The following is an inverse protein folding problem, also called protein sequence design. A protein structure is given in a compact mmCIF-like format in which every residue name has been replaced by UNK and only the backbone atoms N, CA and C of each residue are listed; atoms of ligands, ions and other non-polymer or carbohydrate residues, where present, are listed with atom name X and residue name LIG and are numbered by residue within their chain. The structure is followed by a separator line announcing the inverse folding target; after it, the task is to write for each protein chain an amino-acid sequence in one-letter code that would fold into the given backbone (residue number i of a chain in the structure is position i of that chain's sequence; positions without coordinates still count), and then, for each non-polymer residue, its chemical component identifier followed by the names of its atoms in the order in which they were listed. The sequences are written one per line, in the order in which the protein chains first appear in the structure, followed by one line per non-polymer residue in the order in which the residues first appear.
data_IF_992290883372
#
_entry.id   IF_992290883372
#
_cell.length_a   1.000
_cell.length_b   1.000
_cell.length_c   1.000
_cell.angle_alpha   90.00
_cell.angle_beta   90.00
_cell.angle_gamma   90.00
#
_symmetry.space_group_name_H-M   'P 1'
#
loop_
_entity.id
_entity.type
_entity.pdbx_description
1 polymer ?
#
# COMPACT_ATOMS: atom_id res chain seq x y z
N UNK A 1 -31.81 -33.60 2.10
CA UNK A 1 -30.25 -33.16 1.67
C UNK A 1 -30.37 -33.34 0.05
N UNK A 2 -30.13 -32.34 -0.66
CA UNK A 2 -29.84 -32.24 -2.50
C UNK A 2 -28.01 -32.75 -2.32
N UNK A 3 -27.66 -33.23 -2.98
CA UNK A 3 -26.33 -34.40 -3.84
C UNK A 3 -25.33 -32.99 -3.99
N UNK A 4 -24.73 -32.68 -3.64
CA UNK A 4 -23.13 -31.63 -4.04
C UNK A 4 -22.85 -31.77 -5.42
N UNK A 5 -23.53 -32.49 -5.89
CA UNK A 5 -23.76 -32.06 -7.84
C UNK A 5 -24.64 -31.17 -8.14
N UNK A 6 -25.04 -30.35 -7.62
CA UNK A 6 -26.68 -29.18 -8.43
C UNK A 6 -26.42 -28.27 -7.02
N UNK A 7 -24.90 -27.26 -7.50
CA UNK A 7 -25.34 -26.34 -7.46
C UNK A 7 -25.11 -25.31 -8.61
N UNK A 8 -26.37 -24.41 -8.76
CA UNK A 8 -26.05 -23.81 -10.68
C UNK A 8 -24.50 -23.69 -10.40
N UNK A 9 -23.86 -24.33 -11.86
CA UNK A 9 -22.95 -23.48 -12.22
C UNK A 9 -23.14 -21.42 -12.08
N UNK A 10 -22.66 -20.79 -11.69
CA UNK A 10 -22.99 -19.23 -12.00
C UNK A 10 -21.98 -19.47 -13.84
N UNK A 11 -23.00 -18.33 -14.37
CA UNK A 11 -22.42 -18.39 -16.23
C UNK A 11 -21.45 -18.52 -15.99
N UNK A 12 -20.16 -17.71 -14.69
CA UNK A 12 -18.76 -17.28 -14.72
C UNK A 12 -18.21 -18.65 -14.03
N UNK A 13 -18.08 -19.77 -14.58
CA UNK A 13 -17.60 -21.06 -14.23
C UNK A 13 -16.28 -20.72 -12.94
N UNK A 14 -15.57 -19.29 -12.70
CA UNK A 14 -14.62 -19.25 -11.87
C UNK A 14 -15.14 -17.88 -11.39
N UNK A 15 -16.77 -17.71 -10.47
CA UNK A 15 -17.14 -16.69 -9.73
C UNK A 15 -16.97 -17.21 -8.72
N UNK A 16 -16.81 -17.54 -7.53
CA UNK A 16 -17.50 -18.04 -6.38
C UNK A 16 -17.98 -16.67 -5.20
N UNK A 17 -19.27 -17.17 -5.22
CA UNK A 17 -20.05 -16.03 -3.82
C UNK A 17 -19.37 -16.33 -2.66
N UNK A 18 -19.46 -15.55 -1.70
CA UNK A 18 -19.38 -15.89 0.14
C UNK A 18 -20.44 -17.16 0.03
N UNK A 19 -19.84 -17.96 0.54
CA UNK A 19 -20.32 -18.95 1.17
C UNK A 19 -20.40 -18.98 2.71
N UNK A 20 -21.96 -18.51 3.68
CA UNK A 20 -21.47 -18.70 4.88
C UNK A 20 -21.03 -19.75 5.60
N UNK A 21 -20.18 -19.61 6.64
CA UNK A 21 -19.66 -20.36 7.26
C UNK A 21 -19.24 -21.72 7.46
N UNK A 22 -18.63 -22.97 5.99
CA UNK A 22 -18.12 -23.90 5.94
C UNK A 22 -16.67 -24.34 5.26
N UNK A 23 -15.95 -24.57 6.25
CA UNK A 23 -15.20 -25.25 6.51
C UNK A 23 -13.43 -25.29 5.51
N UNK A 24 -12.96 -24.82 5.75
CA UNK A 24 -11.75 -25.29 5.59
C UNK A 24 -10.56 -24.11 5.90
N UNK A 25 -9.38 -24.46 7.17
CA UNK A 25 -8.34 -23.76 7.57
C UNK A 25 -7.77 -24.26 6.50
N UNK A 26 -6.61 -23.49 5.51
CA UNK A 26 -5.92 -23.60 4.68
C UNK A 26 -6.19 -23.41 2.84
N UNK A 27 -7.26 -23.03 2.62
CA UNK A 27 -6.94 -22.01 1.21
C UNK A 27 -5.73 -20.85 0.88
N UNK A 28 -4.64 -21.23 0.55
CA UNK A 28 -3.94 -20.55 0.40
C UNK A 28 -4.20 -19.12 -0.88
N UNK A 29 -4.96 -18.28 0.13
CA UNK A 29 -5.61 -17.32 -0.32
C UNK A 29 -4.30 -16.15 -1.30
N UNK A 30 -3.96 -16.21 -2.35
CA UNK A 30 -3.27 -15.10 -2.66
C UNK A 30 -3.88 -13.83 -3.73
N UNK A 31 -3.08 -12.71 -3.64
CA UNK A 31 -4.09 -11.97 -4.71
C UNK A 31 -3.59 -12.04 -5.75
N UNK A 32 -4.87 -11.70 -6.69
CA UNK A 32 -4.66 -12.08 -8.56
C UNK A 32 -3.25 -11.95 -9.07
N UNK A 33 -2.61 -13.10 -8.92
CA UNK A 33 -1.40 -13.17 -10.28
C UNK A 33 -2.47 -14.18 -11.11
N UNK A 34 -2.94 -13.36 -12.05
CA UNK A 34 -3.07 -14.32 -13.60
C UNK A 34 -2.24 -15.10 -14.14
N UNK A 35 -2.47 -16.33 -14.14
CA UNK A 35 -2.01 -17.39 -15.02
C UNK A 35 -1.41 -16.89 -16.36
N UNK A 36 0.12 -16.53 -16.74
CA UNK A 36 0.73 -16.27 -17.66
C UNK A 36 0.14 -17.65 -18.74
N UNK A 37 -0.80 -17.52 -19.84
CA UNK A 37 -1.65 -17.99 -20.84
C UNK A 37 -0.70 -17.51 -21.72
N UNK A 38 0.70 -17.87 -22.49
CA UNK A 38 1.32 -17.82 -23.82
C UNK A 38 0.07 -17.94 -24.67
N UNK A 39 -0.40 -17.40 -25.52
CA UNK A 39 -0.93 -17.61 -26.60
C UNK A 39 -0.57 -18.42 -27.71
N UNK A 40 -0.56 -19.31 -28.00
CA UNK A 40 0.03 -20.41 -29.08
C UNK A 40 0.09 -19.88 -30.40
N UNK A 41 -0.33 -18.41 -30.86
CA UNK A 41 -0.54 -17.72 -31.72
C UNK A 41 -0.02 -16.05 -31.25
N UNK A 42 0.30 -15.01 -31.37
CA UNK A 42 0.88 -14.01 -31.91
C UNK A 42 -0.41 -13.40 -32.30
N UNK A 43 -2.01 -12.86 -31.74
CA UNK A 43 -2.80 -12.02 -32.72
C UNK A 43 -2.35 -11.14 -33.42
N UNK A 44 -1.99 -10.09 -34.40
CA UNK A 44 -1.98 -9.06 -35.18
C UNK A 44 -3.24 -7.97 -35.13
N UNK A 45 -4.05 -8.48 -34.90
CA UNK A 45 -5.54 -7.67 -34.94
C UNK A 45 -5.86 -6.24 -34.29
N UNK A 46 -6.15 -5.44 -34.90
CA UNK A 46 -6.20 -3.99 -34.20
C UNK A 46 -6.72 -4.04 -33.04
N UNK A 47 -6.68 -3.91 -31.77
CA UNK A 47 -7.35 -3.49 -30.39
C UNK A 47 -8.23 -2.77 -30.31
N UNK A 48 -9.98 -3.00 -30.21
CA UNK A 48 -10.58 -1.75 -30.19
C UNK A 48 -10.73 -0.34 -28.61
N UNK A 49 -10.59 -1.78 -28.02
CA UNK A 49 -10.59 -1.92 -26.61
C UNK A 49 -9.91 -2.42 -25.61
N UNK A 50 -9.13 -2.03 -24.82
CA UNK A 50 -7.76 -2.46 -23.63
C UNK A 50 -8.07 -2.34 -22.54
N UNK A 51 -8.26 -3.23 -21.95
CA UNK A 51 -8.44 -3.12 -20.04
C UNK A 51 -6.71 -3.45 -19.81
N UNK A 52 -6.49 -2.04 -18.97
CA UNK A 52 -4.88 -2.76 -18.32
C UNK A 52 -5.07 -2.68 -16.85
N UNK A 53 -4.79 -3.91 -16.31
CA UNK A 53 -5.06 -3.99 -14.86
C UNK A 53 -3.69 -4.43 -14.30
N UNK A 54 -3.41 -4.72 -12.78
CA UNK A 54 -2.60 -5.32 -12.11
C UNK A 54 -1.74 -3.76 -11.72
N UNK A 55 -0.12 -4.02 -11.29
CA UNK A 55 0.32 -2.85 -10.23
C UNK A 55 1.07 -2.03 -11.58
N UNK A 56 1.26 -0.97 -11.61
CA UNK A 56 1.26 0.43 -11.99
C UNK A 56 2.93 0.21 -12.75
N UNK A 57 3.72 -0.34 -12.23
CA UNK A 57 4.83 -0.56 -13.21
C UNK A 57 4.87 -1.53 -13.92
N UNK A 58 3.81 -2.03 -14.05
CA UNK A 58 3.28 -2.89 -14.79
C UNK A 58 2.84 -2.48 -16.38
N UNK A 59 2.16 -1.58 -16.15
CA UNK A 59 0.96 -1.05 -17.15
C UNK A 59 1.56 -0.58 -18.38
N UNK A 60 3.04 0.04 -18.39
CA UNK A 60 4.42 0.77 -19.66
C UNK A 60 4.81 -0.52 -20.37
N UNK A 61 4.76 -1.85 -19.53
CA UNK A 61 5.52 -3.08 -20.36
C UNK A 61 4.12 -3.66 -20.84
N UNK A 62 3.10 -3.71 -20.50
CA UNK A 62 1.88 -4.18 -20.98
C UNK A 62 1.22 -3.90 -22.25
N UNK A 63 1.18 -2.23 -22.21
CA UNK A 63 1.10 -1.67 -23.60
C UNK A 63 1.65 -1.35 -24.08
N UNK A 64 3.27 -1.41 -23.93
CA UNK A 64 4.14 -1.73 -24.78
C UNK A 64 3.93 -2.69 -25.46
N UNK A 65 3.85 -3.96 -24.96
CA UNK A 65 3.63 -5.14 -25.98
C UNK A 65 2.49 -5.62 -27.00
N UNK A 66 1.55 -4.73 -26.87
CA UNK A 66 0.77 -4.23 -27.97
C UNK A 66 0.50 -3.19 -28.46
N UNK A 67 1.40 -2.05 -28.56
CA UNK A 67 1.41 -1.14 -29.26
C UNK A 67 1.47 -0.94 -30.19
N UNK A 68 1.57 -1.63 -31.36
CA UNK A 68 1.88 -2.30 -32.98
C UNK A 68 0.45 -2.44 -33.13
N UNK A 69 -0.74 -2.31 -32.10
CA UNK A 69 -2.03 -3.27 -32.17
C UNK A 69 -3.12 -1.86 -31.35
N UNK A 70 -2.47 -0.54 -31.22
CA UNK A 70 -3.51 0.26 -31.03
C UNK A 70 -3.29 1.26 -31.20
N UNK A 71 -4.12 2.70 -31.60
CA UNK A 71 -3.93 3.61 -32.69
C UNK A 71 -5.35 4.70 -31.89
N UNK A 72 -5.48 5.33 -32.48
CA UNK A 72 -6.83 6.71 -31.97
C UNK A 72 -7.56 6.51 -31.73
N UNK A 73 -7.97 5.45 -32.68
CA UNK A 73 -9.36 4.81 -32.24
C UNK A 73 -9.61 3.75 -31.36
N UNK A 74 -8.97 3.12 -30.69
CA UNK A 74 -8.67 2.70 -29.58
C UNK A 74 -9.02 3.17 -28.04
N UNK A 75 -9.93 2.35 -27.06
CA UNK A 75 -9.94 3.07 -25.63
C UNK A 75 -8.99 2.06 -24.92
N UNK A 76 -8.43 2.80 -24.25
CA UNK A 76 -7.37 2.30 -22.79
C UNK A 76 -7.97 2.31 -21.59
N UNK A 77 -8.34 1.39 -21.13
CA UNK A 77 -9.23 1.49 -20.11
C UNK A 77 -7.98 1.20 -18.53
N UNK A 78 -6.89 2.35 -18.18
CA UNK A 78 -6.46 2.14 -16.87
C UNK A 78 -7.30 2.24 -15.22
N UNK A 79 -6.98 0.53 -15.11
CA UNK A 79 -7.31 -0.05 -13.95
C UNK A 79 -6.55 -0.63 -12.21
N UNK A 80 -5.68 0.65 -12.56
CA UNK A 80 -4.36 0.41 -11.60
C UNK A 80 -4.93 1.14 -10.34
N UNK A 81 -3.80 0.02 -9.67
CA UNK A 81 -4.39 0.99 -7.89
C UNK A 81 -3.62 2.60 -7.84
N UNK A 82 -2.34 2.17 -8.14
CA UNK A 82 -1.91 3.85 -8.20
C UNK A 82 -2.14 5.02 -9.16
N UNK A 83 -1.79 6.33 -8.89
CA UNK A 83 -1.51 7.66 -9.43
C UNK A 83 -0.54 7.73 -10.97
N UNK A 84 -0.60 8.22 -11.80
CA UNK A 84 0.82 8.80 -12.65
C UNK A 84 0.85 8.19 -13.70
N UNK A 85 -0.03 6.50 -13.76
CA UNK A 85 0.67 5.73 -14.54
C UNK A 85 0.25 6.00 -16.20
N UNK A 86 -1.19 6.87 -16.30
CA UNK A 86 -1.19 7.34 -17.22
C UNK A 86 -0.17 8.60 -17.85
N UNK A 87 0.14 9.35 -17.18
CA UNK A 87 1.44 10.26 -17.38
C UNK A 87 2.23 9.51 -17.74
N UNK A 88 2.99 8.58 -17.71
CA UNK A 88 4.50 7.58 -17.37
C UNK A 88 4.35 6.92 -19.11
N UNK A 89 3.02 6.50 -19.04
CA UNK A 89 2.36 5.88 -20.39
C UNK A 89 2.44 6.69 -22.15
N UNK A 90 1.74 7.82 -21.50
CA UNK A 90 2.23 8.97 -22.44
C UNK A 90 3.08 8.98 -23.17
N UNK A 91 4.24 9.36 -21.50
CA UNK A 91 5.49 10.30 -22.10
C UNK A 91 6.54 8.60 -22.97
N UNK A 92 6.28 7.83 -22.11
CA UNK A 92 7.25 6.81 -22.47
C UNK A 92 6.94 5.96 -23.94
N UNK A 93 5.53 6.11 -24.15
CA UNK A 93 5.01 5.77 -25.11
C UNK A 93 4.57 5.78 -26.49
N UNK A 94 3.88 7.19 -25.81
CA UNK A 94 3.58 8.11 -26.93
C UNK A 94 4.36 9.39 -27.30
N UNK A 95 5.35 9.53 -26.92
CA UNK A 95 6.22 10.52 -26.83
C UNK A 95 5.59 11.76 -26.27
N UNK A 96 4.79 11.35 -25.32
CA UNK A 96 3.93 12.65 -24.59
C UNK A 96 3.13 13.41 -25.59
N UNK A 97 2.80 12.90 -26.43
CA UNK A 97 1.61 13.43 -27.69
C UNK A 97 0.47 12.86 -27.42
N UNK A 98 -0.77 13.55 -27.37
CA UNK A 98 -2.17 13.40 -27.15
C UNK A 98 -2.63 13.19 -28.64
N UNK A 99 -1.76 12.67 -29.15
CA UNK A 99 -2.43 11.95 -31.05
C UNK A 99 -2.63 10.48 -30.69
N UNK A 100 -2.46 10.48 -29.71
CA UNK A 100 -2.62 8.35 -29.20
C UNK A 100 -4.11 8.41 -28.92
N UNK A 101 -4.58 6.94 -28.43
CA UNK A 101 -5.40 6.37 -27.74
C UNK A 101 -6.18 7.19 -27.32
N UNK A 102 -7.48 6.98 -27.26
CA UNK A 102 -8.57 7.54 -25.80
C UNK A 102 -8.32 6.62 -24.67
N UNK A 103 -7.70 7.33 -23.79
CA UNK A 103 -7.44 6.95 -22.39
C UNK A 103 -8.81 7.31 -21.01
N UNK A 104 -9.37 5.87 -20.42
CA UNK A 104 -10.41 6.25 -19.48
C UNK A 104 -9.40 5.69 -18.06
N UNK A 105 -9.96 6.14 -17.27
CA UNK A 105 -9.02 5.87 -15.51
C UNK A 105 -9.99 4.98 -14.74
N UNK A 106 -9.61 4.03 -14.17
CA UNK A 106 -11.13 3.54 -13.36
C UNK A 106 -10.62 3.35 -12.02
N UNK A 107 -11.57 2.51 -10.95
CA UNK A 107 -11.10 2.44 -10.15
C UNK A 107 -11.96 1.57 -8.91
N UNK A 108 -11.67 0.16 -8.78
CA UNK A 108 -12.56 -0.86 -8.03
C UNK A 108 -12.31 -1.31 -6.63
N UNK A 109 -13.50 -0.90 -5.69
CA UNK A 109 -13.56 -1.47 -4.51
C UNK A 109 -13.99 -2.75 -3.94
N UNK A 110 -14.16 -3.38 -4.92
CA UNK A 110 -14.37 -5.14 -5.05
C UNK A 110 -13.16 -5.49 -4.15
N UNK A 111 -13.38 -6.73 -2.84
CA UNK A 111 -12.12 -7.42 -2.44
C UNK A 111 -12.30 -8.52 -3.24
N UNK A 112 -11.56 -8.73 -3.93
CA UNK A 112 -11.64 -9.94 -4.66
C UNK A 112 -10.30 -11.04 -4.61
N UNK A 113 -9.74 -12.26 -4.25
CA UNK A 113 -9.40 -12.82 -4.22
C UNK A 113 -8.84 -14.36 -4.88
N UNK A 114 -7.71 -14.93 -5.23
CA UNK A 114 -8.13 -15.57 -5.98
C UNK A 114 -7.54 -17.12 -5.31
N UNK A 115 -8.14 -18.29 -5.79
CA UNK A 115 -8.12 -19.24 -5.44
C UNK A 115 -7.82 -19.98 -6.52
N UNK A 116 -6.40 -20.48 -5.79
CA UNK A 116 -5.20 -20.98 -7.16
C UNK A 116 -5.76 -22.62 -7.26
N UNK A 117 -5.95 -23.17 -5.83
CA UNK A 117 -6.56 -24.83 -6.03
C UNK A 117 -8.01 -25.04 -6.96
N UNK A 118 -8.46 -24.09 -7.20
CA UNK A 118 -9.44 -23.92 -8.15
C UNK A 118 -10.07 -23.26 -9.26
N UNK A 119 -8.40 -22.53 -9.50
CA UNK A 119 -8.30 -21.43 -10.71
C UNK A 119 -9.72 -20.42 -10.47
N UNK A 120 -10.06 -19.80 -9.49
CA UNK A 120 -11.49 -19.22 -9.06
C UNK A 120 -10.72 -17.85 -8.89
N UNK A 121 -11.79 -17.02 -9.30
CA UNK A 121 -11.82 -15.61 -8.37
C UNK A 121 -13.20 -15.84 -7.36
N UNK A 122 -12.69 -15.31 -5.67
CA UNK A 122 -13.83 -15.25 -4.70
C UNK A 122 -13.93 -13.67 -4.79
N UNK A 123 -15.08 -12.99 -4.39
CA UNK A 123 -15.13 -11.62 -4.16
C UNK A 123 -15.46 -12.18 -2.71
N UNK A 124 -14.75 -11.53 -1.64
CA UNK A 124 -14.63 -11.57 -0.41
C UNK A 124 -15.56 -10.43 0.34
N UNK A 125 -15.41 -8.89 -0.30
CA UNK A 125 -16.36 -7.98 0.23
C UNK A 125 -17.23 -7.08 -1.48
N UNK A 126 -18.47 -7.14 -1.22
CA UNK A 126 -18.88 -6.88 -2.74
C UNK A 126 -18.50 -4.71 -3.00
N UNK A 127 -18.32 -4.55 -3.71
CA UNK A 127 -17.64 -3.06 -4.60
C UNK A 127 -18.64 -2.03 -5.20
N UNK A 128 -17.98 -1.20 -5.56
CA UNK A 128 -18.00 -0.91 -7.56
C UNK A 128 -17.09 -0.65 -7.65
N UNK A 129 -17.36 -0.52 -9.29
CA UNK A 129 -16.46 0.28 -10.35
C UNK A 129 -16.83 1.50 -10.49
N UNK A 130 -15.94 2.57 -10.71
CA UNK A 130 -16.17 4.00 -11.04
C UNK A 130 -14.90 4.45 -11.79
N UNK A 131 -15.84 4.68 -12.98
CA UNK A 131 -15.29 5.19 -14.36
C UNK A 131 -15.32 7.06 -14.53
N UNK A 132 -14.08 6.85 -15.63
CA UNK A 132 -13.63 8.34 -15.64
C UNK A 132 -13.21 8.60 -16.92
N UNK A 133 -13.33 9.47 -17.46
CA UNK A 133 -12.63 10.00 -18.81
C UNK A 133 -11.33 10.97 -18.61
N UNK A 134 -10.38 10.24 -19.28
CA UNK A 134 -9.42 11.27 -19.01
C UNK A 134 -9.21 12.40 -19.41
N UNK A 135 -9.34 12.22 -21.26
CA UNK A 135 -9.31 13.64 -22.02
C UNK A 135 -10.28 14.44 -22.39
N UNK A 136 -11.38 14.31 -21.22
CA UNK A 136 -12.43 15.43 -21.34
C UNK A 136 -11.88 16.84 -21.66
N UNK A 137 -11.32 17.59 -21.09
CA UNK A 137 -10.91 18.42 -21.22
C UNK A 137 -10.25 18.94 -22.59
N UNK A 138 -9.09 17.73 -22.68
CA UNK A 138 -8.43 17.63 -24.09
C UNK A 138 -9.14 17.67 -25.82
N UNK A 139 -10.44 16.83 -25.52
CA UNK A 139 -11.46 16.57 -27.14
C UNK A 139 -12.01 18.04 -27.49
N UNK A 140 -12.39 18.77 -26.14
CA UNK A 140 -13.23 19.97 -26.09
C UNK A 140 -11.78 21.33 -26.45
N UNK A 141 -10.87 20.82 -26.27
CA UNK A 141 -9.85 22.30 -26.59
C UNK A 141 -8.93 21.38 -28.27
N UNK A 142 -9.67 20.53 -28.97
CA UNK A 142 -9.23 20.11 -29.99
C UNK A 142 -10.28 20.20 -31.41
N UNK A 143 -11.50 20.48 -30.60
CA UNK A 143 -12.43 20.47 -31.61
C UNK A 143 -13.00 19.46 -32.10
N UNK A 144 -12.18 17.69 -31.38
CA UNK A 144 -13.18 16.27 -31.66
C UNK A 144 -14.33 16.45 -31.35
N UNK A 145 -15.50 16.30 -32.10
CA UNK A 145 -16.68 16.20 -32.42
C UNK A 145 -17.08 14.79 -31.93
N UNK A 146 -16.47 14.16 -32.60
CA UNK A 146 -16.72 12.53 -32.59
C UNK A 146 -17.06 12.11 -30.31
N UNK A 147 -18.30 11.43 -30.71
CA UNK A 147 -18.42 11.51 -28.86
C UNK A 147 -17.16 10.00 -28.40
N UNK A 148 -16.74 9.89 -27.41
CA UNK A 148 -16.13 9.08 -27.04
C UNK A 148 -16.50 7.62 -27.28
N UNK A 149 -16.26 7.18 -27.38
CA UNK A 149 -16.35 5.44 -27.36
C UNK A 149 -16.90 4.77 -26.15
N UNK A 150 -17.82 4.72 -26.20
CA UNK A 150 -18.26 4.29 -24.58
C UNK A 150 -18.48 2.83 -24.54
N UNK A 151 -18.48 2.18 -25.60
CA UNK A 151 -18.46 0.77 -25.93
C UNK A 151 -18.01 0.20 -24.72
N UNK A 152 -17.01 -0.06 -24.26
CA UNK A 152 -16.00 -0.50 -23.10
C UNK A 152 -17.46 -0.23 -21.91
N UNK A 153 -17.38 1.18 -21.12
CA UNK A 153 -18.25 1.47 -20.18
C UNK A 153 -19.65 0.63 -20.46
N UNK A 154 -20.05 0.46 -21.48
CA UNK A 154 -21.89 -0.03 -21.93
C UNK A 154 -20.93 -1.58 -21.39
N UNK A 155 -20.03 -1.98 -21.93
CA UNK A 155 -20.06 -3.59 -21.29
C UNK A 155 -19.51 -3.55 -20.52
N UNK A 156 -19.42 -3.14 -19.17
CA UNK A 156 -18.48 -3.05 -17.86
C UNK A 156 -20.01 -3.15 -17.22
N UNK A 157 -21.12 -1.99 -17.60
CA UNK A 157 -22.18 -1.83 -16.77
C UNK A 157 -23.35 -2.63 -17.06
N UNK A 158 -23.20 -3.65 -18.82
CA UNK A 158 -23.91 -4.78 -18.63
C UNK A 158 -23.53 -6.25 -17.39
N UNK A 159 -22.86 -5.86 -16.70
CA UNK A 159 -21.85 -7.04 -15.94
C UNK A 159 -22.38 -6.43 -14.47
N UNK A 160 -23.79 -7.38 -14.04
CA UNK A 160 -24.23 -6.66 -13.03
C UNK A 160 -23.21 -6.76 -11.17
N UNK A 161 -22.35 -7.94 -11.58
CA UNK A 161 -21.03 -8.33 -10.51
C UNK A 161 -20.72 -6.92 -10.42
N UNK A 162 -20.11 -6.36 -11.66
CA UNK A 162 -18.90 -5.08 -11.44
C UNK A 162 -19.43 -3.80 -10.70
N UNK A 163 -21.07 -3.35 -10.36
CA UNK A 163 -21.92 -2.41 -10.50
C UNK A 163 -20.67 -1.24 -10.99
N UNK A 164 -21.01 -1.19 -11.98
CA UNK A 164 -19.94 -0.23 -13.03
C UNK A 164 -20.81 0.92 -13.15
N UNK A 165 -20.29 2.19 -12.97
CA UNK A 165 -20.56 3.53 -13.23
C UNK A 165 -19.69 4.32 -13.78
N UNK A 166 -20.35 5.62 -14.05
CA UNK A 166 -18.92 6.60 -14.58
C UNK A 166 -19.40 7.70 -13.82
N UNK A 167 -18.64 8.88 -13.52
CA UNK A 167 -18.19 9.95 -12.85
C UNK A 167 -17.48 10.81 -13.35
N UNK A 168 -17.70 12.36 -12.87
CA UNK A 168 -16.95 12.86 -13.32
C UNK A 168 -15.49 12.77 -12.61
N UNK A 169 -14.10 13.91 -12.91
CA UNK A 169 -12.88 13.22 -12.73
C UNK A 169 -12.99 13.19 -11.13
N UNK A 170 -13.15 14.76 -10.89
CA UNK A 170 -12.90 15.15 -9.26
C UNK A 170 -14.21 14.32 -8.22
N UNK A 171 -15.25 13.64 -8.49
CA UNK A 171 -15.79 12.23 -8.28
C UNK A 171 -15.03 11.12 -8.21
N UNK A 172 -14.26 11.13 -9.32
CA UNK A 172 -13.66 9.70 -9.48
C UNK A 172 -12.59 9.71 -8.30
N UNK A 173 -11.55 11.22 -8.43
CA UNK A 173 -10.41 10.95 -7.44
C UNK A 173 -11.25 11.30 -5.92
N UNK A 174 -12.53 11.58 -5.46
CA UNK A 174 -12.86 11.50 -4.78
C UNK A 174 -13.13 9.60 -3.50
N UNK A 175 -13.32 9.38 -4.78
CA UNK A 175 -13.48 7.44 -4.54
C UNK A 175 -12.34 6.77 -4.76
N UNK A 176 -11.17 7.34 -5.24
CA UNK A 176 -10.35 6.69 -5.32
C UNK A 176 -8.50 6.78 -4.23
N UNK A 177 -8.75 8.29 -4.23
CA UNK A 177 -8.02 8.96 -3.45
C UNK A 177 -8.15 8.37 -1.67
N UNK A 178 -8.98 8.21 -1.18
CA UNK A 178 -8.49 7.82 0.25
C UNK A 178 -8.54 6.14 0.61
N UNK A 179 -8.53 5.72 -0.50
CA UNK A 179 -7.72 4.43 -0.82
C UNK A 179 -6.08 4.03 -0.82
N UNK A 180 -5.69 5.17 -1.91
CA UNK A 180 -4.64 5.09 -2.08
C UNK A 180 -3.82 6.38 -0.96
N UNK A 181 -4.09 7.03 0.04
CA UNK A 181 -4.00 7.62 0.95
C UNK A 181 -3.53 6.58 1.80
N UNK A 182 -4.74 5.95 2.53
CA UNK A 182 -4.51 4.88 3.75
C UNK A 182 -3.25 3.81 2.91
N UNK A 183 -2.87 3.18 1.66
CA UNK A 183 -1.72 2.58 1.21
C UNK A 183 -0.69 3.23 1.58
N UNK A 184 -0.47 4.26 1.16
CA UNK A 184 0.69 5.22 1.46
C UNK A 184 1.20 5.97 1.89
N UNK A 185 0.10 5.76 3.73
CA UNK A 185 0.52 6.16 5.16
C UNK A 185 0.65 4.33 5.58
N UNK A 186 0.22 4.17 5.34
CA UNK A 186 0.10 2.85 6.32
C UNK A 186 1.01 1.61 6.13
N UNK A 187 1.14 1.16 4.84
CA UNK A 187 1.73 0.20 4.04
C UNK A 187 3.55 0.35 4.54
N UNK A 188 3.96 2.07 4.62
CA UNK A 188 5.56 1.92 4.92
C UNK A 188 5.28 1.50 6.35
N UNK A 189 4.48 2.63 7.21
CA UNK A 189 4.54 2.36 8.59
C UNK A 189 5.00 1.13 9.06
N UNK A 190 3.87 -0.08 8.30
CA UNK A 190 4.04 -2.03 8.87
C UNK A 190 5.26 -2.05 8.37
N UNK A 191 6.27 -1.63 7.21
CA UNK A 191 7.66 -1.96 6.99
C UNK A 191 8.53 -1.74 8.19
N UNK A 192 8.69 -0.56 8.22
CA UNK A 192 9.55 0.38 8.95
C UNK A 192 9.44 -0.32 10.25
N UNK A 193 8.43 -0.49 11.00
CA UNK A 193 8.42 -1.02 12.06
C UNK A 193 7.88 -2.70 12.35
N UNK A 194 7.97 -3.28 11.47
CA UNK A 194 7.72 -4.50 11.29
C UNK A 194 6.24 -5.21 12.45
N UNK A 195 5.23 -4.33 11.80
CA UNK A 195 4.15 -4.18 12.06
C UNK A 195 3.24 -5.01 11.39
N UNK A 196 2.33 -5.84 11.94
CA UNK A 196 0.81 -6.18 11.07
C UNK A 196 0.48 -4.86 11.51
N UNK A 197 -1.23 -4.98 10.64
CA UNK A 197 -1.60 -3.81 10.41
C UNK A 197 -2.52 -3.77 11.90
N UNK A 198 -2.93 -4.53 12.68
CA UNK A 198 -3.18 -4.65 13.96
C UNK A 198 -2.24 -4.01 14.74
N UNK A 199 -1.49 -4.36 15.01
CA UNK A 199 0.00 -3.62 16.18
C UNK A 199 0.26 -2.30 15.55
N UNK A 200 -0.24 -1.64 14.67
CA UNK A 200 0.10 0.07 14.34
C UNK A 200 -1.44 0.88 14.99
N UNK A 201 -2.08 -0.24 15.75
CA UNK A 201 -3.35 0.81 16.72
C UNK A 201 -3.32 1.03 17.77
N UNK A 202 -2.16 -0.21 18.53
CA UNK A 202 -1.57 0.22 20.12
C UNK A 202 0.22 0.46 20.00
N UNK A 203 0.36 1.03 19.13
CA UNK A 203 1.98 1.54 19.22
C UNK A 203 1.46 2.90 18.65
N UNK A 204 1.76 3.60 19.98
CA UNK A 204 1.58 5.69 19.58
C UNK A 204 2.79 6.03 18.67
N UNK A 205 3.63 5.31 18.63
CA UNK A 205 4.53 5.71 17.66
C UNK A 205 4.54 5.79 16.04
N UNK A 206 3.66 4.63 15.53
CA UNK A 206 2.89 4.16 14.56
C UNK A 206 1.79 5.25 14.19
N UNK A 207 1.04 5.31 14.86
CA UNK A 207 -0.40 6.37 14.78
C UNK A 207 0.05 7.63 14.56
N UNK A 208 1.40 8.28 15.88
CA UNK A 208 1.82 9.49 15.30
C UNK A 208 2.58 9.54 13.73
N UNK A 209 3.07 8.65 13.62
CA UNK A 209 3.54 8.45 12.14
C UNK A 209 2.77 8.77 10.93
N UNK A 210 1.83 7.94 10.74
CA UNK A 210 0.74 7.68 10.00
C UNK A 210 0.05 8.92 9.78
N UNK A 211 -0.18 9.61 11.15
CA UNK A 211 -0.94 10.57 10.98
C UNK A 211 -0.38 12.15 10.81
N UNK A 212 1.50 12.17 10.54
CA UNK A 212 1.48 13.13 9.89
C UNK A 212 1.74 12.78 8.49
N UNK A 213 2.25 11.60 8.11
CA UNK A 213 1.59 11.04 6.45
C UNK A 213 0.80 11.79 6.12
N UNK A 214 -0.26 11.26 6.60
CA UNK A 214 -2.11 11.74 6.07
C UNK A 214 -2.10 13.13 6.16
N UNK A 215 -1.45 14.16 7.35
CA UNK A 215 -1.40 15.33 7.15
C UNK A 215 -0.85 16.12 6.12
N UNK A 216 0.48 15.39 5.74
CA UNK A 216 0.78 15.88 4.54
C UNK A 216 0.24 15.79 3.17
N UNK A 217 0.07 14.11 2.99
CA UNK A 217 -0.76 13.69 1.91
C UNK A 217 -2.05 14.87 1.48
N UNK A 218 -2.87 14.51 2.92
CA UNK A 218 -3.96 15.66 2.88
C UNK A 218 -3.60 16.97 2.20
N UNK A 219 -3.02 17.60 2.89
CA UNK A 219 -2.45 18.95 2.14
C UNK A 219 -2.00 19.12 0.52
N UNK A 220 -1.50 18.34 0.33
CA UNK A 220 -1.26 18.07 -0.94
C UNK A 220 -2.38 17.91 -1.83
N UNK A 221 -3.11 17.09 -1.39
CA UNK A 221 -4.82 16.99 -2.13
C UNK A 221 -5.81 18.26 -1.90
N UNK A 222 -5.63 18.49 -1.07
CA UNK A 222 -6.29 20.23 -0.73
C UNK A 222 -5.78 20.90 -1.62
N UNK A 223 -5.09 21.12 -2.62
CA UNK A 223 -4.36 21.96 -2.97
C UNK A 223 -4.17 21.66 -4.62
N UNK A 224 -4.59 20.39 -4.86
CA UNK A 224 -4.47 20.13 -6.39
C UNK A 224 -5.98 20.79 -6.99
N UNK A 225 -5.47 21.57 -8.28
CA UNK A 225 -6.71 21.85 -8.89
C UNK A 225 -7.83 21.15 -9.10
N UNK A 226 -7.72 19.77 -9.34
CA UNK A 226 -8.81 19.25 -9.87
C UNK A 226 -9.37 18.79 -8.56
N UNK A 227 -9.63 18.75 -7.33
CA UNK A 227 -10.08 18.49 -6.68
C UNK A 227 -10.81 19.99 -5.81
N UNK A 228 -10.96 21.16 -5.82
CA UNK A 228 -11.07 22.35 -5.28
C UNK A 228 -12.71 22.15 -5.52
N UNK A 229 -13.13 21.97 -6.88
CA UNK A 229 -14.77 21.63 -6.85
C UNK A 229 -15.11 20.66 -6.27
N UNK A 230 -14.84 20.22 -5.07
CA UNK A 230 -15.02 19.19 -4.59
C UNK A 230 -14.72 19.73 -3.23
N UNK A 231 -16.29 20.08 -2.84
CA UNK A 231 -16.02 20.93 -0.87
C UNK A 231 -16.33 18.95 -0.15
N UNK A 232 -17.34 18.75 -0.46
CA UNK A 232 -17.13 16.89 0.11
C UNK A 232 -16.06 16.40 0.80
N UNK A 233 -14.90 16.04 -0.53
CA UNK A 233 -13.86 15.57 -0.47
C UNK A 233 -12.80 16.68 0.54
N UNK A 234 -12.57 17.60 0.22
CA UNK A 234 -12.17 18.58 1.27
C UNK A 234 -12.65 18.46 2.45
N UNK A 235 -13.99 18.80 3.07
CA UNK A 235 -14.18 18.59 4.29
C UNK A 235 -13.62 17.10 4.69
N UNK A 236 -14.04 16.05 4.12
CA UNK A 236 -13.53 14.66 4.81
C UNK A 236 -11.62 14.62 4.66
N UNK A 237 -11.08 15.38 4.22
CA UNK A 237 -9.77 15.32 4.32
C UNK A 237 -9.60 16.40 5.50
N UNK A 238 -10.11 17.42 6.06
CA UNK A 238 -10.52 18.18 7.25
C UNK A 238 -10.58 18.35 8.08
N UNK A 239 -11.58 16.86 8.12
CA UNK A 239 -12.30 16.69 9.24
C UNK A 239 -11.45 15.06 9.69
N UNK A 240 -12.32 14.67 10.50
CA UNK A 240 -11.52 13.15 11.03
C UNK A 240 -12.05 12.10 9.93
N UNK A 241 -12.59 12.24 8.91
CA UNK A 241 -13.07 11.34 7.90
C UNK A 241 -11.99 10.15 7.37
N UNK A 242 -10.95 11.29 6.79
CA UNK A 242 -9.50 10.21 6.64
C UNK A 242 -8.98 9.49 7.97
N UNK A 243 -8.88 10.27 8.82
CA UNK A 243 -8.26 9.26 9.44
C UNK A 243 -9.30 7.96 10.55
N UNK A 244 -10.36 8.52 10.38
CA UNK A 244 -11.55 7.02 10.60
C UNK A 244 -11.47 6.19 9.30
N UNK A 245 -11.57 6.62 8.41
CA UNK A 245 -11.65 5.71 7.36
C UNK A 245 -10.27 4.54 7.06
N UNK A 246 -8.93 5.04 7.65
CA UNK A 246 -7.88 4.42 7.78
C UNK A 246 -8.06 3.52 9.32
N UNK A 247 -8.53 3.86 10.41
CA UNK A 247 -8.25 3.02 11.18
C UNK A 247 -9.64 1.94 10.58
N UNK A 248 -10.58 2.09 10.75
CA UNK A 248 -11.71 1.06 10.24
C UNK A 248 -10.75 0.30 8.79
N UNK A 249 -10.06 0.56 8.18
CA UNK A 249 -9.46 -0.21 6.96
C UNK A 249 -8.15 -1.27 8.10
N UNK A 250 -7.76 -0.06 8.76
CA UNK A 250 -6.99 -1.17 10.06
C UNK A 250 -7.49 -2.23 10.57
N UNK A 251 -8.87 -1.93 11.20
CA UNK A 251 -9.28 -2.86 11.72
C UNK A 251 -10.02 -4.05 11.34
N UNK A 252 -10.51 -3.36 9.64
CA UNK A 252 -11.06 -4.85 9.41
C UNK A 252 -9.80 -5.56 8.47
N UNK A 253 -8.77 -4.95 8.16
CA UNK A 253 -7.83 -6.14 7.97
C UNK A 253 -7.16 -7.14 8.90
N UNK A 254 -7.66 -6.82 10.06
CA UNK A 254 -7.04 -7.74 11.54
C UNK A 254 -5.47 -8.41 11.12
N UNK A 255 -5.47 -9.69 11.47
CA UNK A 255 -4.10 -10.28 11.51
C UNK A 255 -3.52 -10.42 10.08
N UNK A 256 -4.01 -9.77 9.32
CA UNK A 256 -3.77 -9.65 8.10
C UNK A 256 -2.03 -9.27 7.81
N UNK A 257 -1.49 -9.89 7.28
CA UNK A 257 0.26 -9.29 6.79
C UNK A 257 0.64 -7.78 5.58
N UNK A 258 0.78 -7.11 5.74
CA UNK A 258 1.19 -5.48 4.93
C UNK A 258 1.48 -6.74 3.67
N UNK A 259 0.77 -5.95 2.83
CA UNK A 259 1.19 -5.92 1.62
C UNK A 259 2.71 -5.85 0.73
N UNK A 260 2.79 -4.84 1.33
CA UNK A 260 4.28 -3.82 0.99
C UNK A 260 5.38 -4.98 1.35
N UNK A 261 5.25 -5.21 3.09
CA UNK A 261 6.33 -6.41 3.53
C UNK A 261 6.20 -7.46 2.90
N UNK A 262 5.10 -8.48 2.34
CA UNK A 262 5.42 -9.41 1.27
C UNK A 262 6.29 -8.98 0.55
N UNK A 263 5.84 -8.55 -0.35
CA UNK A 263 6.59 -8.13 -1.41
C UNK A 263 8.06 -8.07 -1.46
N UNK A 264 8.48 -7.50 -0.82
CA UNK A 264 9.97 -7.14 -0.34
C UNK A 264 10.42 -8.17 0.35
N UNK A 265 9.56 -9.06 1.27
CA UNK A 265 10.03 -10.43 1.72
C UNK A 265 10.75 -11.21 0.81
N UNK A 266 9.43 -11.61 -0.65
CA UNK A 266 9.51 -12.48 -1.72
C UNK A 266 10.26 -11.41 -2.75
N UNK A 267 11.17 -10.33 -2.79
CA UNK A 267 12.08 -9.34 -3.39
C UNK A 267 11.08 -9.27 -4.86
N UNK A 268 9.81 -8.98 -4.33
CA UNK A 268 9.29 -7.99 -5.74
C UNK A 268 8.92 -6.85 -6.16
N UNK A 269 9.03 -6.39 -6.85
CA UNK A 269 9.40 -4.58 -7.46
C UNK A 269 7.49 -4.35 -6.70
N UNK A 270 7.96 -3.23 -5.96
CA UNK A 270 6.60 -2.15 -5.64
C UNK A 270 6.16 -0.84 -6.06
N UNK A 271 5.27 -1.03 -5.70
CA UNK A 271 4.04 0.37 -6.07
C UNK A 271 4.38 1.61 -5.76
N UNK A 272 5.45 1.87 -5.14
CA UNK A 272 5.59 3.14 -4.26
C UNK A 272 5.99 4.45 -4.97
N UNK A 273 6.21 3.55 -6.33
CA UNK A 273 6.30 5.38 -7.02
C UNK A 273 5.07 5.59 -8.05
N UNK A 274 4.11 5.18 -7.99
CA UNK A 274 2.50 5.17 -8.05
C UNK A 274 1.64 5.46 -7.01
N UNK A 275 2.18 4.98 -5.88
CA UNK A 275 1.38 5.37 -4.45
C UNK A 275 2.39 6.93 -4.03
N UNK A 276 3.36 6.70 -3.20
CA UNK A 276 3.93 7.87 -2.47
C UNK A 276 4.30 8.88 -3.58
N UNK A 277 5.39 8.15 -4.89
CA UNK A 277 5.65 8.87 -5.39
C UNK A 277 4.77 9.86 -6.33
N UNK A 278 3.45 9.37 -6.47
CA UNK A 278 2.45 10.13 -6.75
C UNK A 278 2.04 11.86 -5.87
N UNK A 279 2.16 11.77 -4.65
CA UNK A 279 2.24 12.89 -3.76
C UNK A 279 3.24 13.15 -4.06
N UNK A 280 4.17 12.93 -3.78
CA UNK A 280 5.62 13.53 -4.00
C UNK A 280 5.72 14.62 -5.65
N UNK A 281 5.43 13.51 -6.26
CA UNK A 281 5.40 14.29 -7.45
C UNK A 281 4.40 15.58 -7.80
N UNK A 282 3.11 15.15 -7.32
CA UNK A 282 2.07 16.69 -6.79
C UNK A 282 2.25 17.61 -6.44
N UNK A 283 3.20 17.53 -5.23
CA UNK A 283 3.73 17.91 -3.92
C UNK A 283 4.95 19.02 -4.57
N UNK A 284 5.47 18.61 -5.52
CA UNK A 284 6.76 18.81 -6.23
C UNK A 284 5.99 19.82 -7.13
N UNK A 285 5.13 19.92 -7.38
CA UNK A 285 4.47 20.39 -8.86
C UNK A 285 3.79 21.99 -7.71
N UNK A 286 3.69 21.65 -6.96
CA UNK A 286 2.56 22.89 -5.84
C UNK A 286 3.26 23.32 -5.03
N UNK A 287 5.25 23.61 -5.43
CA UNK A 287 5.85 23.90 -3.93
C UNK A 287 5.33 23.52 -2.99
N UNK A 288 4.85 22.53 -2.29
CA UNK A 288 4.55 21.66 -1.15
C UNK A 288 5.73 20.97 -0.88
N UNK A 289 6.01 20.96 0.71
CA UNK A 289 7.15 20.06 1.12
C UNK A 289 6.21 19.02 1.84
N UNK A 290 7.17 17.53 1.84
CA UNK A 290 6.60 16.49 2.48
C UNK A 290 7.65 15.61 3.12
N UNK A 291 8.59 16.50 3.91
CA UNK A 291 9.62 15.48 4.40
C UNK A 291 9.06 14.55 5.51
N UNK A 292 7.89 14.09 6.02
CA UNK A 292 7.93 12.41 6.52
C UNK A 292 7.76 11.68 5.68
N UNK A 293 6.99 11.96 4.16
CA UNK A 293 6.56 11.16 3.37
C UNK A 293 8.49 10.86 2.52
N UNK A 294 8.79 11.87 2.17
CA UNK A 294 10.15 11.70 1.57
C UNK A 294 11.04 11.14 2.51
N UNK A 295 11.58 10.47 3.65
CA UNK A 295 11.82 10.16 4.50
C UNK A 295 11.95 9.02 4.61
N UNK A 296 10.38 8.51 4.64
CA UNK A 296 9.44 7.23 5.20
C UNK A 296 9.68 6.75 3.88
N UNK A 297 9.51 6.90 2.49
CA UNK A 297 10.45 6.17 0.73
C UNK A 297 11.97 5.84 1.55
N UNK A 298 12.76 6.94 1.27
CA UNK A 298 13.82 6.21 1.41
C UNK A 298 14.47 5.39 2.47
N UNK A 299 13.29 5.42 3.44
CA UNK A 299 13.83 4.13 4.54
C UNK A 299 13.03 2.89 4.20
N UNK A 300 11.58 2.97 3.56
CA UNK A 300 11.16 1.68 2.54
C UNK A 300 12.28 1.03 1.44
N UNK A 301 12.87 2.19 0.88
CA UNK A 301 13.47 1.83 0.01
C UNK A 301 14.97 1.34 0.56
N UNK A 302 15.45 1.57 1.37
CA UNK A 302 16.90 0.97 1.86
C UNK A 302 16.38 -0.40 2.65
N UNK A 303 15.14 -0.67 3.25
CA UNK A 303 14.74 -2.46 3.37
C UNK A 303 14.50 -2.99 2.43
N UNK A 304 14.04 -2.30 1.10
CA UNK A 304 14.02 -3.32 -0.07
C UNK A 304 15.36 -3.62 -0.62
N UNK A 305 16.09 -2.61 -0.31
CA UNK A 305 17.83 -3.24 -1.10
C UNK A 305 17.95 -4.07 -0.16
N UNK A 306 17.97 -3.52 1.02
CA UNK A 306 18.59 -5.21 1.96
C UNK A 306 18.14 -6.25 1.61
N UNK A 307 16.70 -6.29 1.60
CA UNK A 307 16.15 -7.74 1.12
C UNK A 307 16.66 -7.87 -0.23
N UNK A 308 16.64 -7.86 -1.11
CA UNK A 308 17.51 -8.00 -2.33
C UNK A 308 19.19 -8.15 -2.15
N UNK A 309 19.65 -7.86 -1.49
CA UNK A 309 20.86 -7.24 -1.24
C UNK A 309 21.60 -8.15 -0.13
N UNK A 310 21.58 -9.47 -0.42
CA UNK A 310 21.45 -10.10 1.04
C UNK A 310 22.87 -11.06 0.69
N UNK A 311 24.14 -10.08 0.66
CA UNK A 311 25.36 -10.96 0.97
C UNK A 311 26.66 -9.87 -0.26
N UNK A 312 26.77 -9.23 0.90
CA UNK A 312 27.87 -8.58 0.69
C UNK A 312 28.76 -7.22 1.23
N UNK A 313 29.88 -7.30 1.93
CA UNK A 313 29.65 -6.40 3.47
C UNK A 313 30.74 -5.45 3.12
N UNK A 314 31.17 -4.33 4.01
CA UNK A 314 31.93 -3.71 4.27
C UNK A 314 32.52 -2.33 3.40
N UNK A 315 32.41 -1.36 4.62
CA UNK A 315 33.55 -0.48 4.83
C UNK A 315 33.75 0.63 3.82
N UNK A 316 33.42 1.87 4.46
CA UNK A 316 34.69 2.81 4.46
C UNK A 316 34.44 4.48 4.58
N UNK A 317 34.98 5.55 4.92
CA UNK A 317 35.31 6.49 4.79
C UNK A 317 34.11 7.89 5.14
N UNK A 318 34.38 8.82 6.38
CA UNK A 318 36.01 9.16 6.93
C UNK A 318 35.53 10.80 7.25
N UNK A 319 36.46 11.39 8.37
CA UNK A 319 36.16 12.70 7.99
C UNK A 319 35.82 13.48 9.25
N UNK A 320 36.88 13.60 10.89
CA UNK A 320 37.77 14.50 11.66
C UNK A 320 36.82 14.63 12.47
N UNK A 321 36.90 14.46 14.03
CA UNK A 321 37.25 14.93 15.44
C UNK A 321 37.78 13.80 16.62
N UNK A 322 39.61 13.56 16.49
CA UNK A 322 39.74 12.57 16.78
C UNK A 322 40.61 12.97 18.07
N UNK A 323 40.06 13.43 19.64
CA UNK A 323 40.01 13.03 20.89
C UNK A 323 38.99 12.95 21.52
N UNK A 324 37.83 13.28 22.23
CA UNK A 324 36.88 13.19 22.63
C UNK A 324 35.70 12.05 21.84
N UNK A 325 35.94 11.94 20.45
CA UNK A 325 35.35 10.82 19.52
C UNK A 325 36.06 9.95 19.60
N UNK A 326 37.15 10.04 19.83
CA UNK A 326 38.35 8.33 20.13
C UNK A 326 37.68 7.66 21.36
N UNK A 327 37.10 8.39 22.38
CA UNK A 327 37.18 7.94 24.33
C UNK A 327 35.49 7.52 24.27
N UNK A 328 34.68 8.34 23.10
CA UNK A 328 33.25 7.45 22.88
C UNK A 328 33.43 6.75 21.90
N UNK A 329 33.94 6.24 20.77
CA UNK A 329 34.05 5.58 19.38
C UNK A 329 34.49 4.50 20.36
N UNK A 330 35.80 4.28 20.94
CA UNK A 330 36.34 2.92 22.12
C UNK A 330 34.91 2.08 22.70
N UNK A 331 33.99 3.20 23.86
CA UNK A 331 33.12 3.28 24.27
C UNK A 331 31.92 2.04 23.79
N UNK A 332 31.68 2.78 22.33
CA UNK A 332 30.45 2.36 21.77
C UNK A 332 31.16 1.28 20.44
N UNK A 333 32.38 0.79 20.44
CA UNK A 333 32.86 -0.34 19.96
C UNK A 333 32.59 -1.61 20.91
N UNK A 334 33.08 -0.88 22.05
CA UNK A 334 32.92 -2.22 23.06
C UNK A 334 31.65 -2.46 23.31
N UNK A 335 30.79 -1.46 23.55
CA UNK A 335 29.21 -1.60 23.45
C UNK A 335 28.80 -2.80 22.53
N UNK A 336 28.82 -1.96 21.51
CA UNK A 336 29.10 -2.85 19.96
C UNK A 336 29.27 -4.61 19.56
N UNK A 337 30.57 -4.35 20.55
CA UNK A 337 31.03 -5.90 20.37
C UNK A 337 30.17 -6.66 21.86
N UNK A 338 29.87 -6.51 22.38
CA UNK A 338 29.27 -6.98 23.49
C UNK A 338 27.47 -7.38 23.17
N UNK A 339 27.31 -6.18 22.10
CA UNK A 339 25.56 -6.74 21.33
C UNK A 339 25.91 -7.37 20.46
N UNK A 340 26.75 -7.62 19.84
CA UNK A 340 26.80 -8.70 18.64
C UNK A 340 27.18 -10.03 19.35
N UNK A 341 27.66 -10.00 20.43
CA UNK A 341 27.93 -11.52 20.95
C UNK A 341 26.77 -12.17 21.85
N UNK A 342 25.86 -10.84 22.45
CA UNK A 342 24.84 -11.74 22.71
C UNK A 342 23.41 -11.49 22.00
N UNK A 343 23.61 -11.10 20.55
CA UNK A 343 22.06 -11.01 19.84
C UNK A 343 22.24 -11.98 18.89
N UNK A 344 21.05 -12.37 18.46
CA UNK A 344 20.84 -12.37 17.11
C UNK A 344 21.04 -12.03 16.32
N UNK A 345 21.53 -12.04 15.17
CA UNK A 345 21.20 -11.08 13.77
C UNK A 345 19.99 -10.63 13.78
N UNK A 346 18.76 -11.23 13.50
CA UNK A 346 17.48 -10.34 13.64
C UNK A 346 17.21 -9.79 14.54
N UNK A 347 17.59 -9.35 15.94
CA UNK A 347 17.09 -9.67 16.72
C UNK A 347 18.04 -7.88 16.59
N UNK A 348 19.74 -7.71 16.69
CA UNK A 348 20.67 -6.40 16.57
C UNK A 348 19.22 -5.51 15.59
N UNK A 349 18.83 -6.28 14.21
CA UNK A 349 18.71 -5.38 13.01
C UNK A 349 17.30 -4.83 13.68
N UNK A 350 16.21 -5.49 14.83
CA UNK A 350 15.51 -4.90 15.49
C UNK A 350 15.79 -3.62 16.07
N UNK A 351 16.10 -4.06 16.73
CA UNK A 351 17.15 -3.18 17.86
C UNK A 351 17.55 -1.50 17.34
N UNK A 352 18.42 -2.11 16.00
CA UNK A 352 18.46 -0.73 14.94
C UNK A 352 17.61 0.00 14.30
N UNK A 353 16.16 -0.62 14.33
CA UNK A 353 15.31 -0.39 13.43
C UNK A 353 13.95 0.70 14.55
N UNK A 354 14.75 0.23 15.99
CA UNK A 354 14.05 1.26 17.59
C UNK A 354 14.98 2.18 17.47
N UNK A 355 16.10 2.24 16.82
CA UNK A 355 17.00 2.97 17.51
C UNK A 355 16.65 4.30 16.74
N UNK A 356 16.34 4.27 15.44
CA UNK A 356 16.40 5.38 14.32
C UNK A 356 14.88 5.91 14.35
N UNK A 357 13.97 5.48 15.26
CA UNK A 357 12.46 5.79 15.81
C UNK A 357 12.78 6.32 17.16
N UNK A 358 12.91 6.19 18.44
CA UNK A 358 13.60 6.60 19.28
C UNK A 358 14.83 5.99 20.19
N UNK A 359 16.09 6.78 20.13
CA UNK A 359 17.10 6.52 20.51
C UNK A 359 17.25 6.23 21.96
N UNK A 360 16.70 7.10 22.59
CA UNK A 360 16.88 6.92 23.99
C UNK A 360 16.27 5.59 24.55
N UNK A 361 14.55 4.83 23.39
CA UNK A 361 14.17 3.41 24.16
C UNK A 361 14.95 1.92 23.83
N UNK A 362 15.89 2.62 22.44
CA UNK A 362 16.91 1.83 22.06
C UNK A 362 18.25 1.57 23.50
N UNK A 363 18.42 2.92 23.88
CA UNK A 363 19.55 2.59 24.54
C UNK A 363 19.26 2.06 26.11
N UNK A 364 18.08 2.74 26.17
CA UNK A 364 17.26 1.47 27.41
C UNK A 364 17.65 0.35 27.35
N UNK A 365 17.16 -0.64 26.55
CA UNK A 365 17.39 -1.97 25.98
C UNK A 365 18.83 -2.87 26.01
N UNK A 366 19.13 -1.71 25.21
CA UNK A 366 20.93 -2.22 25.25
C UNK A 366 21.54 -1.85 26.54
N UNK A 367 21.79 -0.87 27.21
CA UNK A 367 21.87 -1.17 28.72
C UNK A 367 21.36 -2.30 29.35
N UNK A 368 20.14 -2.76 29.82
CA UNK A 368 19.51 -3.69 30.39
C UNK A 368 19.86 -4.79 29.51
N UNK A 369 20.44 -5.28 28.58
CA UNK A 369 21.26 -6.48 27.88
C UNK A 369 22.27 -6.45 28.31
N UNK A 370 23.11 -5.37 27.85
CA UNK A 370 24.47 -5.23 28.30
C UNK A 370 24.61 -5.88 29.93
N UNK A 371 23.48 -5.06 30.87
CA UNK A 371 23.62 -5.63 32.06
C UNK A 371 23.45 -7.30 32.48
N UNK A 372 22.22 -7.58 31.85
CA UNK A 372 22.08 -9.05 32.08
C UNK A 372 22.93 -9.97 31.48
N UNK A 373 23.95 -9.32 30.55
CA UNK A 373 24.77 -9.78 30.02
C UNK A 373 26.37 -10.27 31.28
N UNK A 374 26.75 -9.43 31.34
CA UNK A 374 27.71 -8.87 32.35
C UNK A 374 27.28 -9.49 33.90
N UNK A 375 26.04 -9.60 34.14
CA UNK A 375 25.48 -10.32 35.54
C UNK A 375 25.40 -12.10 35.14
N UNK A 376 25.79 -12.54 33.98
CA UNK A 376 25.91 -13.63 33.78
C UNK A 376 24.40 -14.58 33.88
N UNK A 377 23.10 -13.62 33.58
CA UNK A 377 22.24 -14.40 33.39
C UNK A 377 21.11 -14.62 31.97
N UNK A 378 22.34 -14.10 31.08
CA UNK A 378 22.48 -14.75 30.05
C UNK A 378 22.71 -16.10 29.41
N UNK A 379 22.18 -16.84 29.12
CA UNK A 379 22.83 -18.85 29.11
C UNK A 379 22.63 -18.29 27.66
N UNK A 380 22.12 -17.85 26.46
CA UNK A 380 22.08 -18.15 25.68
C UNK A 380 21.68 -16.59 24.42
N UNK A 381 22.09 -16.59 23.02
CA UNK A 381 21.75 -15.42 22.13
C UNK A 381 20.19 -15.49 22.51
N UNK A 382 19.90 -14.09 22.40
CA UNK A 382 18.69 -13.35 22.81
C UNK A 382 18.35 -13.50 21.46
N UNK A 383 16.77 -14.13 21.08
CA UNK A 383 16.51 -13.88 20.17
C UNK A 383 15.45 -12.87 19.78
N UNK A 384 14.64 -12.49 18.22
CA UNK A 384 13.90 -11.27 18.16
C UNK A 384 12.78 -11.55 18.79
N UNK A 385 12.29 -12.75 19.03
CA UNK A 385 11.21 -13.18 19.84
C UNK A 385 11.43 -12.93 21.11
N UNK A 386 12.78 -13.32 22.06
CA UNK A 386 13.17 -12.40 23.60
C UNK A 386 13.00 -11.17 23.81
N UNK A 387 13.78 -10.50 22.72
CA UNK A 387 13.34 -8.98 22.19
C UNK A 387 12.26 -8.04 22.32
N UNK A 388 11.28 -9.25 21.74
CA UNK A 388 9.96 -8.18 21.67
C UNK A 388 9.19 -8.70 22.85
N UNK A 389 9.30 -9.57 24.03
CA UNK A 389 9.16 -9.52 24.94
C UNK A 389 9.44 -8.53 26.13
N UNK A 390 11.13 -8.53 26.23
CA UNK A 390 11.72 -7.27 26.73
C UNK A 390 11.29 -5.67 26.66
N UNK A 391 11.07 -5.76 25.19
CA UNK A 391 10.42 -4.04 24.73
C UNK A 391 8.98 -3.82 25.34
N UNK A 392 7.98 -4.83 25.77
CA UNK A 392 6.82 -5.00 26.09
C UNK A 392 7.10 -4.97 27.60
N UNK A 393 7.53 -5.90 28.19
CA UNK A 393 7.76 -5.54 29.31
C UNK A 393 8.21 -4.11 29.98
N UNK A 394 9.37 -3.27 29.66
CA UNK A 394 9.55 -2.27 29.34
C UNK A 394 8.48 -1.23 29.34
N UNK A 395 7.58 -1.51 28.18
CA UNK A 395 6.40 -0.29 28.07
C UNK A 395 5.68 -0.63 29.32
N UNK A 396 5.07 -1.67 29.71
CA UNK A 396 4.88 -1.98 31.21
C UNK A 396 4.74 -1.19 32.55
N UNK A 397 5.80 -1.14 32.48
CA UNK A 397 6.47 -0.63 33.94
C UNK A 397 6.71 0.89 33.47
N UNK A 398 6.32 1.67 32.64
CA UNK A 398 5.82 3.37 32.75
C UNK A 398 4.44 3.22 32.74
N UNK A 399 3.56 2.48 32.53
CA UNK A 399 1.85 2.86 32.64
C UNK A 399 1.20 2.61 33.78
N UNK A 400 2.06 2.71 35.56
CA UNK A 400 1.28 2.44 36.10
C UNK A 400 0.94 3.95 37.38
N UNK A 401 0.80 4.43 36.16
CA UNK A 401 -0.76 5.71 36.61
C UNK A 401 -1.79 5.84 36.09
N UNK A 402 -2.94 5.42 37.06
CA UNK A 402 -4.03 4.83 36.99
C UNK A 402 -4.78 5.94 36.00
N UNK A 403 -5.66 5.84 35.41
CA UNK A 403 -6.47 6.57 34.94
C UNK A 403 -7.80 5.36 35.19
N UNK A 404 -8.93 5.58 35.85
CA UNK A 404 -10.63 5.11 36.29
C UNK A 404 -11.24 5.28 35.33
N UNK A 405 -11.43 4.42 34.16
CA UNK A 405 -12.62 4.90 33.69
C UNK A 405 -13.41 3.54 33.76
N UNK A 406 -15.20 3.92 33.70
CA UNK A 406 -16.50 2.95 34.35
C UNK A 406 -16.75 2.52 32.89
N UNK A 407 -16.55 1.19 32.67
CA UNK A 407 -17.28 0.67 31.34
C UNK A 407 -18.99 1.08 31.38
N UNK A 408 -19.47 1.66 30.51
CA UNK A 408 -20.82 1.79 30.09
C UNK A 408 -20.70 0.83 28.52
N UNK A 409 -21.74 -0.08 28.63
CA UNK A 409 -22.18 -0.96 27.85
C UNK A 409 -23.43 -0.12 26.83
N UNK A 410 -23.31 -0.60 25.87
CA UNK A 410 -24.49 -0.06 25.01
C UNK A 410 -23.58 0.87 23.45
N UNK A 411 -24.21 0.54 22.60
CA UNK A 411 -25.28 0.66 21.40
C UNK A 411 -24.91 -0.05 20.08
N UNK A 412 -26.02 -0.57 19.76
CA UNK A 412 -26.25 -1.91 18.25
C UNK A 412 -26.38 -0.54 17.29
N UNK A 413 -25.64 -1.05 15.99
CA UNK A 413 -26.31 -0.92 14.55
C UNK A 413 -26.50 0.38 14.37
N UNK A 414 -25.78 0.70 13.70
CA UNK A 414 -25.98 1.44 12.27
C UNK A 414 -25.24 1.11 10.88
N UNK A 415 -26.15 0.37 9.91
CA UNK A 415 -25.43 -0.11 8.92
C UNK A 415 -25.66 1.68 8.32
N UNK A 416 -24.67 1.92 7.79
CA UNK A 416 -24.84 3.45 6.88
C UNK A 416 -23.91 2.87 5.66
N UNK A 417 -23.79 2.42 4.69
CA UNK A 417 -23.53 3.23 3.61
C UNK A 417 -22.88 4.06 3.56
N UNK A 418 -21.91 4.27 2.26
CA UNK A 418 -20.84 5.40 2.32
C UNK A 418 -21.37 6.18 1.31
N UNK A 419 -22.41 6.71 1.51
CA UNK A 419 -23.00 7.66 0.78
C UNK A 419 -22.18 9.30 1.19
N UNK A 420 -21.46 9.58 0.78
CA UNK A 420 -21.44 10.39 0.62
C UNK A 420 -20.70 11.13 -0.69
#
# INVERSE_FOLDING_TARGET
MLSFRDMPKSRYQNVEKVQPDRTRSSAYAEKNTALVEEPDTPSTSRINQLLVTGRGFEAVKAIASVKDRVDENTTICLMNDGMGVLEEVRETIFNGTYSGPTFMLGHMSHALVFNRNRGSVKELKGGRTVLTMADTALRSLKGLRASPDRTLVRKLQLAPSLKASTSLYDQWLKFKLPSMMFTAAVEPVCVLLDLPYNGLLHNRSAQSMMNKLLDEMARVVENLPEVQGSTELINFLQGEGLKRFCYRRITGKAMAPSELVKRIEKGLQTDMNYQNGYFLKRAKTLGLEMPTNKLMIRKARLEQLKAQGGGGGGGGGGGSSGQQEQQRQQNEDARQSILNQILHPEAADRLGRIRLVKEERATDVENRLIMLAQTGQLRQKVTEAQLKELLNAMADKKEEEKIVVSRRKAWDDDDDDLDL
#
